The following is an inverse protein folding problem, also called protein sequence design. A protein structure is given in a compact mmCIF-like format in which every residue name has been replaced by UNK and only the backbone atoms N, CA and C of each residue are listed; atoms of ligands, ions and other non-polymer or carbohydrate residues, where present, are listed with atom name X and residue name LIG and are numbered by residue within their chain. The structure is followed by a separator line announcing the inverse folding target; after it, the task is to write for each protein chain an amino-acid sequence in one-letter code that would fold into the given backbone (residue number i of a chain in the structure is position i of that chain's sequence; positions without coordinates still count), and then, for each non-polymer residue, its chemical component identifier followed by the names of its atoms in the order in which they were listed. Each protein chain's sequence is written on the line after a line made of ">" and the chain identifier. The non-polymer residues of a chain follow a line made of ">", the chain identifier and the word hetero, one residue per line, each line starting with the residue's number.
data_IF_127503129924
#
_entry.id   IF_127503129924
#
_cell.length_a   1.000
_cell.length_b   1.000
_cell.length_c   1.000
_cell.angle_alpha   90.00
_cell.angle_beta   90.00
_cell.angle_gamma   90.00
#
_symmetry.space_group_name_H-M   'P 1'
#
loop_
_entity.id
_entity.type
_entity.pdbx_description
1 polymer ?
#
# COMPACT_ATOMS: atom_id res chain seq x y z
N UNK A 1 -0.62 3.60 -34.82
CA UNK A 1 -1.01 4.54 -34.89
C UNK A 1 -2.62 4.41 -33.62
N UNK A 2 -2.48 4.55 -33.02
CA UNK A 2 -3.88 4.87 -31.79
C UNK A 2 -4.76 6.36 -32.90
N UNK A 3 -5.65 6.03 -33.13
CA UNK A 3 -6.41 7.09 -33.42
C UNK A 3 -7.77 7.33 -32.18
N UNK A 4 -6.95 8.59 -31.56
CA UNK A 4 -8.31 9.32 -30.67
C UNK A 4 -9.33 10.03 -31.12
N UNK A 5 -10.78 9.61 -30.68
CA UNK A 5 -11.85 9.76 -31.13
C UNK A 5 -12.25 11.53 -30.56
N UNK A 6 -12.01 12.01 -31.30
CA UNK A 6 -12.23 13.88 -30.79
C UNK A 6 -13.62 14.06 -30.25
N UNK A 7 -14.31 13.77 -29.41
CA UNK A 7 -15.76 13.97 -29.13
C UNK A 7 -15.59 14.22 -27.62
N UNK A 8 -14.38 14.64 -26.68
CA UNK A 8 -14.40 14.73 -25.13
C UNK A 8 -14.03 16.12 -25.03
N UNK A 9 -14.65 17.21 -25.39
CA UNK A 9 -14.48 18.40 -24.94
C UNK A 9 -14.31 18.92 -23.53
N UNK A 10 -15.06 18.22 -22.79
CA UNK A 10 -15.14 18.61 -21.57
C UNK A 10 -14.74 17.71 -20.56
N UNK A 11 -14.38 16.70 -21.02
CA UNK A 11 -14.01 15.31 -20.14
C UNK A 11 -12.44 15.57 -20.03
N UNK A 12 -11.56 16.26 -21.21
CA UNK A 12 -10.52 16.26 -21.26
C UNK A 12 -9.45 17.02 -20.21
N UNK A 13 -10.46 17.97 -19.82
CA UNK A 13 -9.99 19.22 -18.91
C UNK A 13 -9.26 18.32 -17.58
N UNK A 14 -10.18 17.75 -17.32
CA UNK A 14 -10.58 16.78 -15.82
C UNK A 14 -9.21 15.51 -15.83
N UNK A 15 -9.48 15.20 -17.10
CA UNK A 15 -8.56 14.25 -17.49
C UNK A 15 -7.51 14.58 -17.91
N UNK A 16 -7.07 15.68 -18.58
CA UNK A 16 -5.27 15.87 -18.50
C UNK A 16 -4.97 16.58 -16.92
N UNK A 17 -5.84 17.37 -16.20
CA UNK A 17 -5.37 17.46 -14.98
C UNK A 17 -5.45 16.57 -13.99
N UNK A 18 -6.08 15.17 -14.43
CA UNK A 18 -5.67 13.92 -13.45
C UNK A 18 -4.54 13.29 -14.24
N UNK A 19 -4.05 13.19 -15.72
CA UNK A 19 -2.82 13.05 -15.75
C UNK A 19 -1.77 13.40 -15.72
N UNK A 20 -2.06 15.42 -15.84
CA UNK A 20 -0.89 15.68 -15.30
C UNK A 20 -0.23 15.55 -13.99
N UNK A 21 -1.52 15.40 -12.61
CA UNK A 21 -1.01 14.88 -11.79
C UNK A 21 -0.39 13.89 -11.57
N UNK A 22 -0.87 12.26 -12.54
CA UNK A 22 -0.08 11.41 -12.64
C UNK A 22 1.18 11.10 -13.24
N UNK A 23 1.27 12.31 -13.97
CA UNK A 23 2.96 12.75 -14.69
C UNK A 23 3.34 13.19 -13.30
N UNK A 24 3.25 13.70 -12.84
CA UNK A 24 3.90 14.50 -11.80
C UNK A 24 4.19 13.46 -10.50
N UNK A 25 3.32 12.39 -10.06
CA UNK A 25 3.76 11.99 -8.96
C UNK A 25 4.72 10.25 -9.70
N UNK A 26 4.54 10.58 -11.14
CA UNK A 26 5.20 9.48 -11.68
C UNK A 26 6.23 9.49 -12.74
N UNK A 27 6.78 10.44 -13.04
CA UNK A 27 8.15 10.84 -13.44
C UNK A 27 9.00 10.80 -12.32
N UNK A 28 9.99 10.14 -12.94
CA UNK A 28 11.21 9.35 -11.45
C UNK A 28 11.06 8.44 -10.79
N UNK A 29 9.25 8.37 -10.37
CA UNK A 29 9.17 7.52 -9.05
C UNK A 29 9.09 5.70 -9.81
N UNK A 30 9.61 5.02 -8.56
CA UNK A 30 9.45 3.55 -8.95
C UNK A 30 8.19 3.20 -8.29
N UNK A 31 7.69 2.54 -8.77
CA UNK A 31 6.58 1.68 -8.16
C UNK A 31 6.86 0.24 -8.03
N UNK A 32 6.45 0.15 -6.78
CA UNK A 32 5.94 -1.73 -6.48
C UNK A 32 4.59 -1.94 -6.08
N UNK A 33 4.79 -3.11 -7.10
CA UNK A 33 3.06 -3.60 -7.39
C UNK A 33 3.04 -4.78 -6.66
N UNK A 34 2.01 -4.66 -5.82
CA UNK A 34 1.26 -5.69 -5.27
C UNK A 34 -0.50 -6.74 -5.77
N UNK A 35 -0.40 -7.69 -5.85
CA UNK A 35 -1.35 -7.83 -6.33
C UNK A 35 -2.32 -9.33 -5.54
N UNK A 36 -3.06 -8.54 -4.64
CA UNK A 36 -4.01 -9.53 -3.87
C UNK A 36 -4.86 -10.27 -4.42
N UNK A 37 -4.73 -11.92 -4.57
CA UNK A 37 -6.22 -12.53 -5.42
C UNK A 37 -7.27 -12.88 -4.59
N UNK A 38 -6.77 -12.82 -3.39
CA UNK A 38 -7.64 -13.80 -2.35
C UNK A 38 -7.84 -13.35 -1.01
N UNK A 39 -7.93 -12.03 -0.48
CA UNK A 39 -8.24 -11.09 0.75
C UNK A 39 -9.13 -10.33 0.87
N UNK A 40 -10.47 -11.18 1.45
CA UNK A 40 -11.73 -10.50 1.26
C UNK A 40 -11.55 -8.81 1.98
N UNK A 41 -11.71 -7.88 1.04
CA UNK A 41 -11.91 -6.37 1.29
C UNK A 41 -10.83 -5.37 1.97
N UNK A 42 -9.66 -6.93 1.75
CA UNK A 42 -8.09 -6.50 2.67
C UNK A 42 -6.88 -6.51 1.52
N UNK A 43 -6.12 -5.54 1.87
CA UNK A 43 -4.83 -5.50 1.37
C UNK A 43 -3.68 -6.09 2.30
N UNK A 44 -2.98 -7.47 1.83
CA UNK A 44 -1.92 -7.77 2.49
C UNK A 44 -0.72 -7.09 2.66
N UNK A 45 -0.53 -6.58 3.34
CA UNK A 45 1.01 -5.91 3.39
C UNK A 45 2.22 -6.32 4.26
N UNK A 46 2.98 -7.01 3.07
CA UNK A 46 4.11 -7.67 3.90
C UNK A 46 5.58 -6.31 4.68
N UNK A 47 5.89 -6.88 5.15
CA UNK A 47 6.48 -6.81 6.21
C UNK A 47 7.80 -7.33 6.76
N UNK A 48 7.64 -8.65 7.28
CA UNK A 48 8.95 -9.61 7.51
C UNK A 48 8.70 -11.08 7.36
N UNK A 49 9.54 -11.59 7.22
CA UNK A 49 9.66 -13.12 6.65
C UNK A 49 10.53 -13.58 7.79
N UNK A 50 10.33 -15.11 7.40
CA UNK A 50 11.24 -15.88 8.59
C UNK A 50 12.67 -16.30 7.19
N UNK A 51 13.83 -15.96 7.66
CA UNK A 51 14.56 -16.82 6.77
C UNK A 51 15.39 -18.08 6.76
N UNK A 52 15.29 -18.58 6.45
CA UNK A 52 15.03 -20.13 5.88
C UNK A 52 16.49 -21.10 6.15
N UNK A 53 17.92 -20.02 6.80
CA UNK A 53 18.75 -21.16 7.26
C UNK A 53 18.78 -20.51 8.73
N UNK A 54 18.55 -19.71 9.45
CA UNK A 54 18.85 -18.47 10.96
C UNK A 54 17.15 -19.28 11.62
N UNK A 55 16.32 -19.03 10.57
CA UNK A 55 15.13 -19.52 11.33
C UNK A 55 14.76 -17.87 11.90
N UNK A 56 15.71 -16.77 11.90
CA UNK A 56 15.32 -15.47 11.87
C UNK A 56 14.34 -14.42 11.32
N UNK A 57 13.36 -13.72 12.23
CA UNK A 57 12.75 -12.51 11.79
C UNK A 57 13.50 -11.49 11.01
N UNK A 58 13.41 -11.77 9.58
CA UNK A 58 14.10 -10.36 9.06
C UNK A 58 13.02 -9.35 8.27
N UNK A 59 13.21 -8.20 7.80
CA UNK A 59 12.55 -7.13 6.93
C UNK A 59 12.56 -7.74 5.78
N UNK A 60 11.49 -7.37 4.98
CA UNK A 60 10.71 -7.47 4.04
C UNK A 60 9.65 -6.72 3.22
N UNK A 61 9.70 -6.43 2.26
CA UNK A 61 8.23 -5.70 1.50
C UNK A 61 8.40 -4.38 1.58
N UNK A 62 7.55 -3.84 2.29
CA UNK A 62 7.35 -2.37 2.94
C UNK A 62 8.83 -1.98 3.29
N UNK A 63 9.39 -2.84 4.58
CA UNK A 63 10.37 -2.39 5.06
C UNK A 63 11.75 -2.15 3.98
N UNK A 64 11.72 -3.20 3.37
CA UNK A 64 12.96 -3.37 2.74
C UNK A 64 12.65 -2.37 1.07
N UNK A 65 11.33 -2.20 0.98
CA UNK A 65 11.39 -1.08 -0.65
C UNK A 65 12.24 -0.09 -0.22
N UNK A 66 12.93 0.32 -1.68
CA UNK A 66 13.28 1.72 -2.00
C UNK A 66 12.08 2.23 -2.93
N UNK A 67 11.06 1.59 -3.53
CA UNK A 67 10.03 2.40 -4.71
C UNK A 67 9.82 3.11 -3.31
N UNK A 68 9.44 4.61 -4.38
CA UNK A 68 8.77 6.11 -3.71
C UNK A 68 7.12 5.69 -3.86
N UNK A 69 6.87 5.20 -4.19
CA UNK A 69 5.68 4.43 -4.64
C UNK A 69 5.17 3.27 -4.50
N UNK A 70 3.62 2.81 -3.65
CA UNK A 70 2.79 1.20 -3.50
C UNK A 70 1.96 1.24 -4.30
N UNK A 71 1.58 0.57 -5.31
CA UNK A 71 0.50 -0.03 -6.07
C UNK A 71 -0.04 -0.91 -5.07
N UNK A 72 -1.26 -1.12 -4.90
CA UNK A 72 -2.09 -1.73 -4.07
C UNK A 72 -3.06 -1.97 -5.28
N UNK A 73 -2.99 -3.52 -5.47
CA UNK A 73 -4.20 -3.68 -6.90
C UNK A 73 -4.73 -5.03 -6.42
N UNK A 74 -6.10 -4.90 -6.36
CA UNK A 74 -7.07 -5.93 -6.44
C UNK A 74 -8.29 -5.65 -7.38
N UNK A 75 -8.40 -6.89 -8.39
CA UNK A 75 -9.49 -7.06 -9.14
C UNK A 75 -9.49 -5.58 -9.94
N UNK A 76 -10.52 -4.62 -9.81
CA UNK A 76 -11.02 -3.72 -10.34
C UNK A 76 -10.18 -2.19 -9.71
N UNK A 77 -9.62 -2.60 -8.61
CA UNK A 77 -9.30 -1.64 -7.78
C UNK A 77 -7.86 -1.38 -7.91
N UNK A 78 -7.27 -0.30 -7.73
CA UNK A 78 -6.16 0.34 -7.83
C UNK A 78 -5.92 1.40 -7.37
N UNK A 79 -4.96 1.50 -6.17
CA UNK A 79 -4.61 2.44 -5.27
C UNK A 79 -3.12 2.72 -5.29
N UNK A 80 -2.53 3.76 -5.78
CA UNK A 80 -1.68 4.60 -5.58
C UNK A 80 -0.54 4.88 -4.63
N UNK A 81 -0.39 4.86 -3.52
CA UNK A 81 0.39 5.71 -2.30
C UNK A 81 1.64 5.66 -1.99
N UNK A 82 1.99 7.21 -1.63
CA UNK A 82 3.36 7.24 -1.35
C UNK A 82 3.97 6.34 -0.12
N UNK A 83 5.26 5.20 -0.85
CA UNK A 83 5.30 4.37 0.42
C UNK A 83 5.84 4.73 1.95
N UNK A 84 6.29 6.41 1.77
CA UNK A 84 6.50 6.96 2.89
C UNK A 84 5.16 6.87 4.12
N UNK A 85 4.21 7.54 3.34
CA UNK A 85 3.05 7.24 4.14
C UNK A 85 2.05 6.09 4.25
N UNK A 86 2.47 5.03 3.73
CA UNK A 86 1.82 4.08 3.61
C UNK A 86 2.74 3.20 5.06
N UNK A 87 3.95 3.60 4.92
CA UNK A 87 5.04 3.18 6.16
C UNK A 87 4.47 3.97 7.64
N UNK A 88 3.86 5.10 7.49
CA UNK A 88 3.19 5.91 8.56
C UNK A 88 1.89 5.00 9.45
N UNK A 89 1.27 4.67 8.37
CA UNK A 89 -0.39 4.06 8.58
C UNK A 89 0.20 2.66 9.28
N UNK A 90 0.94 1.86 8.45
CA UNK A 90 1.58 1.15 9.15
C UNK A 90 2.11 0.71 10.47
N UNK A 91 2.98 1.68 10.64
CA UNK A 91 3.73 2.18 12.01
C UNK A 91 2.34 2.12 12.95
N UNK A 92 1.60 3.11 12.48
CA UNK A 92 0.45 3.44 13.56
C UNK A 92 -0.31 2.25 13.91
N UNK A 93 -0.60 1.64 13.40
CA UNK A 93 -1.54 0.48 13.10
C UNK A 93 -0.69 -1.04 13.91
N UNK A 94 1.18 -0.89 13.78
CA UNK A 94 2.03 -2.03 14.39
C UNK A 94 2.04 -1.54 16.32
N UNK A 95 1.70 -0.14 15.90
CA UNK A 95 2.27 0.59 17.45
C UNK A 95 1.03 0.02 18.38
N UNK A 96 -0.19 0.56 17.95
CA UNK A 96 -1.49 0.26 18.62
C UNK A 96 -1.64 -1.44 18.93
N UNK A 97 -0.84 -2.14 18.06
CA UNK A 97 -1.08 -3.90 18.31
C UNK A 97 -0.21 -4.10 19.16
N UNK A 98 1.48 -3.41 19.52
CA UNK A 98 2.34 -4.18 20.44
C UNK A 98 1.69 -3.26 21.68
N UNK A 99 1.00 -2.21 21.89
CA UNK A 99 0.47 -1.93 23.26
C UNK A 99 -0.36 -2.87 23.58
N UNK A 100 -1.16 -3.77 22.97
CA UNK A 100 -1.88 -4.43 23.04
C UNK A 100 -0.95 -6.53 23.07
N UNK A 101 -0.23 -6.52 22.81
CA UNK A 101 0.65 -7.64 22.06
C UNK A 101 2.39 -7.46 21.99
N UNK A 102 3.12 -7.54 23.29
CA UNK A 102 4.86 -7.12 23.00
C UNK A 102 5.38 -8.06 22.95
N UNK A 103 4.96 -9.28 22.48
CA UNK A 103 5.94 -10.49 21.93
C UNK A 103 5.11 -11.14 20.71
N UNK A 104 4.98 -10.09 20.02
CA UNK A 104 4.07 -10.83 18.21
C UNK A 104 3.31 -12.43 18.93
N UNK A 105 2.41 -12.12 19.52
CA UNK A 105 2.32 -13.73 19.88
C UNK A 105 0.68 -13.56 18.83
N UNK A 106 -0.41 -12.34 18.89
CA UNK A 106 -1.33 -11.77 18.78
C UNK A 106 -1.59 -12.13 17.40
N UNK A 107 -2.11 -13.17 16.58
CA UNK A 107 -1.72 -14.14 15.45
C UNK A 107 -3.22 -12.73 14.77
N UNK A 108 -3.90 -12.32 15.38
CA UNK A 108 -5.14 -11.24 15.07
C UNK A 108 -4.34 -10.24 14.53
N UNK A 109 -3.43 -9.79 14.69
CA UNK A 109 -2.35 -8.50 14.15
C UNK A 109 -1.74 -8.49 13.19
N UNK A 110 -1.11 -9.58 13.10
CA UNK A 110 0.19 -10.12 12.30
C UNK A 110 -0.82 -11.28 11.49
N UNK A 111 -0.43 -10.95 10.18
CA UNK A 111 -1.21 -12.48 9.62
C UNK A 111 -0.13 -12.92 9.00
N UNK A 112 0.16 -13.83 9.03
CA UNK A 112 1.05 -15.07 7.87
C UNK A 112 0.88 -14.87 6.52
N UNK A 113 1.61 -14.84 5.68
CA UNK A 113 0.86 -15.18 4.33
C UNK A 113 2.07 -15.46 3.22
N UNK A 114 2.19 -15.19 1.94
CA UNK A 114 3.38 -15.66 0.85
C UNK A 114 3.43 -17.46 0.90
N UNK A 115 4.15 -17.39 -0.12
CA UNK A 115 4.37 -18.67 -0.15
C UNK A 115 4.63 -19.46 0.68
N UNK A 116 4.40 -20.84 1.47
CA UNK A 116 4.49 -21.57 2.83
C UNK A 116 4.15 -20.99 3.48
N UNK A 117 3.48 -19.81 4.53
CA UNK A 117 3.41 -19.44 5.46
C UNK A 117 4.12 -19.00 6.16
N UNK A 118 5.56 -18.02 5.38
CA UNK A 118 6.61 -17.52 6.17
C UNK A 118 6.71 -15.76 5.70
N UNK A 119 6.33 -15.71 5.03
CA UNK A 119 6.01 -13.80 5.70
C UNK A 119 5.04 -13.34 6.37
N UNK A 120 5.00 -12.28 6.66
CA UNK A 120 4.24 -11.50 8.04
C UNK A 120 3.99 -9.90 7.50
N UNK A 121 2.79 -9.61 8.00
CA UNK A 121 2.04 -8.57 7.39
C UNK A 121 0.85 -8.38 8.44
N UNK A 122 0.42 -7.15 8.23
CA UNK A 122 -0.67 -6.65 8.15
C UNK A 122 -1.82 -6.85 7.16
N UNK A 123 -3.22 -6.97 7.76
CA UNK A 123 -4.35 -6.61 6.66
C UNK A 123 -4.70 -5.14 6.99
N UNK A 124 -4.60 -4.31 5.81
CA UNK A 124 -5.57 -3.07 5.54
C UNK A 124 -6.50 -3.07 5.27
N UNK A 125 -8.00 -2.65 5.14
CA UNK A 125 -8.93 -2.11 4.69
C UNK A 125 -8.54 -1.03 3.16
N UNK A 126 -9.39 -0.93 2.58
CA UNK A 126 -9.75 -0.09 1.71
C UNK A 126 -10.39 1.47 2.49
N UNK A 127 -11.21 0.96 3.52
CA UNK A 127 -11.89 1.87 4.59
C UNK A 127 -10.62 2.52 5.17
N UNK A 128 -9.64 2.04 5.95
CA UNK A 128 -9.17 2.19 6.96
C UNK A 128 -7.59 3.10 5.78
N UNK A 129 -7.34 2.93 4.47
CA UNK A 129 -6.49 3.39 3.71
C UNK A 129 -6.67 4.90 3.31
N UNK A 130 -7.94 5.00 3.06
CA UNK A 130 -8.99 6.39 2.47
C UNK A 130 -9.37 7.50 4.02
N UNK A 131 -9.46 7.09 5.03
CA UNK A 131 -9.71 7.30 6.42
C UNK A 131 -8.34 8.13 6.82
N UNK A 132 -7.02 7.35 6.28
CA UNK A 132 -5.63 7.71 6.89
C UNK A 132 -5.41 8.74 5.69
N UNK A 133 -5.62 8.45 4.79
CA UNK A 133 -5.21 9.94 3.02
C UNK A 133 -5.77 10.85 3.70
N UNK A 134 -7.24 11.27 4.04
CA UNK A 134 -8.39 12.21 4.21
C UNK A 134 -7.38 12.69 5.64
N UNK A 135 -7.57 12.12 6.43
CA UNK A 135 -6.77 12.78 7.66
C UNK A 135 -5.13 13.99 7.41
N UNK A 136 -4.47 13.22 6.51
CA UNK A 136 -2.97 13.57 6.36
C UNK A 136 -3.68 14.74 5.73
N UNK A 137 -4.08 14.88 4.49
CA UNK A 137 -4.18 16.09 4.00
C UNK A 137 -5.05 16.97 4.95
N UNK A 138 -6.42 16.98 5.44
CA UNK A 138 -6.89 17.78 6.17
C UNK A 138 -6.36 18.70 6.94
N UNK A 139 -5.01 17.96 7.78
CA UNK A 139 -3.93 18.11 8.44
C UNK A 139 -2.87 19.39 8.06
N UNK A 140 -2.80 19.00 6.60
CA UNK A 140 -1.83 20.05 6.43
C UNK A 140 -2.56 20.88 5.40
N UNK A 141 -3.72 21.27 6.23
CA UNK A 141 -4.98 22.81 5.55
C UNK A 141 -4.89 23.78 6.36
N UNK A 142 -4.79 23.31 7.52
CA UNK A 142 -4.65 24.40 8.88
C UNK A 142 -3.21 24.50 9.30
#
# INVERSE_FOLDING_TARGET
>A
MITTNNTFSHDLAIGQGMENTLSEHLTDSTIEVKFDMYLNDRFFIEMFRKDFRTEAIVKTGLWTTKATHYALCKSYIKIIIETSDLKKLVKEKVKKFKELDPNFKNRQAFKCGGDGNRTFGILVTLTELTQYLVNIHTQTLN
#
